data_IF_598706755510
#
_entry.id   IF_598706755510
#
_cell.length_a   1.000
_cell.length_b   1.000
_cell.length_c   1.000
_cell.angle_alpha   90.00
_cell.angle_beta   90.00
_cell.angle_gamma   90.00
#
_symmetry.space_group_name_H-M   'P 1'
#
loop_
_entity.id
_entity.type
_entity.pdbx_description
1 polymer ?
#
# COMPACT_ATOMS: atom_id res chain seq x y z
N UNK A 1 13.43 8.68 -9.49
CA UNK A 1 12.91 8.29 -10.74
C UNK A 1 11.40 7.00 -10.36
N UNK A 2 10.52 7.35 -11.73
CA UNK A 2 9.35 6.29 -11.72
C UNK A 2 9.70 4.51 -11.21
N UNK A 3 10.67 3.92 -11.65
CA UNK A 3 11.61 2.99 -11.19
C UNK A 3 11.51 2.29 -10.08
N UNK A 4 12.06 3.15 -8.88
CA UNK A 4 11.58 3.06 -7.60
C UNK A 4 10.48 2.59 -7.24
N UNK A 5 9.47 2.91 -7.57
CA UNK A 5 7.83 2.38 -7.18
C UNK A 5 7.77 1.12 -7.63
N UNK A 6 8.48 0.69 -8.94
CA UNK A 6 8.07 -0.83 -9.37
C UNK A 6 9.30 -1.50 -8.52
N UNK A 7 9.52 -1.36 -7.45
CA UNK A 7 10.53 -2.45 -6.51
C UNK A 7 9.47 -2.96 -5.55
N UNK A 8 9.48 -4.49 -5.78
CA UNK A 8 9.08 -5.34 -4.96
C UNK A 8 9.11 -5.10 -3.11
N UNK A 9 8.60 -5.87 -2.56
CA UNK A 9 9.33 -6.13 -1.26
C UNK A 9 9.44 -5.30 -0.47
N UNK A 10 9.04 -3.94 -0.65
CA UNK A 10 9.47 -2.67 0.28
C UNK A 10 8.82 -2.67 1.50
N UNK A 11 10.32 -2.80 2.55
CA UNK A 11 8.60 -2.93 4.20
C UNK A 11 8.01 -1.50 4.50
N UNK A 12 6.95 -1.56 5.06
CA UNK A 12 6.21 -0.83 5.47
C UNK A 12 6.73 0.90 5.72
N UNK A 13 7.81 0.80 6.71
CA UNK A 13 9.06 1.79 6.80
C UNK A 13 9.25 2.27 6.18
N UNK A 14 9.93 1.62 4.49
CA UNK A 14 10.32 2.45 3.52
C UNK A 14 9.31 2.48 2.74
N UNK A 15 7.95 2.19 2.87
CA UNK A 15 6.93 2.81 1.79
C UNK A 15 6.67 4.11 2.44
N UNK A 16 6.56 4.30 4.11
CA UNK A 16 6.13 4.84 4.48
C UNK A 16 7.02 6.22 4.91
N UNK A 17 8.25 6.22 4.66
CA UNK A 17 9.59 7.15 4.46
C UNK A 17 9.29 7.45 3.16
N UNK A 18 8.74 7.04 1.70
CA UNK A 18 8.61 7.03 0.30
C UNK A 18 7.40 8.51 0.53
N UNK A 19 6.55 7.85 1.44
CA UNK A 19 5.59 8.85 1.23
C UNK A 19 5.61 10.31 2.14
N UNK A 20 6.15 10.10 3.45
CA UNK A 20 6.64 11.01 3.94
C UNK A 20 7.54 12.28 3.20
N UNK A 21 8.40 11.63 2.37
CA UNK A 21 9.51 12.32 1.66
C UNK A 21 8.07 13.13 0.18
N UNK A 22 7.39 12.34 -0.44
CA UNK A 22 6.41 12.96 -0.89
C UNK A 22 5.61 14.08 -0.36
N UNK A 23 5.18 13.77 0.93
CA UNK A 23 4.47 15.16 1.49
C UNK A 23 5.35 16.00 1.56
N UNK A 24 6.65 16.30 2.20
CA UNK A 24 6.95 17.12 2.18
C UNK A 24 7.40 17.73 0.99
N UNK A 25 7.59 17.21 -0.22
CA UNK A 25 7.95 17.83 -1.36
C UNK A 25 6.84 19.01 -2.08
N UNK A 26 5.67 18.31 -1.69
CA UNK A 26 3.75 18.90 -2.08
C UNK A 26 3.87 20.33 -1.12
N UNK A 27 4.13 20.17 -0.08
CA UNK A 27 4.36 21.11 1.26
C UNK A 27 5.52 22.12 0.66
N UNK A 28 6.11 22.23 0.19
CA UNK A 28 7.43 22.92 -0.55
C UNK A 28 7.06 23.71 -1.79
N UNK A 29 6.05 22.97 -2.51
CA UNK A 29 5.73 24.00 -3.83
C UNK A 29 5.10 25.40 -3.35
N UNK A 30 5.82 26.58 -3.90
CA UNK A 30 5.21 27.63 -3.41
C UNK A 30 3.98 28.05 -4.62
N UNK A 31 3.40 29.07 -4.18
CA UNK A 31 2.41 30.09 -4.66
C UNK A 31 1.07 29.08 -5.37
N UNK A 32 -0.10 29.43 -6.02
CA UNK A 32 -1.47 29.42 -6.06
C UNK A 32 -1.50 27.65 -6.05
N UNK A 33 -1.00 27.25 -7.19
CA UNK A 33 -0.88 25.75 -7.68
C UNK A 33 -0.29 24.99 -6.25
N UNK A 34 0.57 25.37 -5.51
CA UNK A 34 1.04 24.88 -4.11
C UNK A 34 -0.27 24.46 -3.35
N UNK A 35 -0.80 25.62 -3.18
CA UNK A 35 -1.96 25.62 -2.34
C UNK A 35 -3.27 24.74 -2.39
N UNK A 36 -3.04 25.07 -4.10
CA UNK A 36 -4.26 23.69 -4.31
C UNK A 36 -3.77 22.34 -4.36
N UNK A 37 -2.09 21.94 -4.68
CA UNK A 37 -2.09 20.47 -4.39
C UNK A 37 -1.95 20.58 -3.15
N UNK A 38 -1.44 20.73 -2.27
CA UNK A 38 -1.66 20.82 -0.43
C UNK A 38 -3.14 20.68 0.18
N UNK A 39 -4.12 21.52 -0.65
CA UNK A 39 -5.43 21.29 -0.52
C UNK A 39 -5.68 19.59 -1.24
N UNK A 40 -5.81 19.86 -1.65
CA UNK A 40 -6.08 17.90 -2.36
C UNK A 40 -5.29 17.04 -1.61
N UNK A 41 -4.12 17.34 -1.57
CA UNK A 41 -3.07 16.17 -0.71
C UNK A 41 -3.50 15.56 0.54
N UNK A 42 -4.29 17.19 1.60
CA UNK A 42 -4.72 16.73 2.58
C UNK A 42 -6.56 16.55 2.84
N UNK A 43 -6.91 16.89 1.59
CA UNK A 43 -8.23 15.79 1.43
C UNK A 43 -8.13 14.25 1.48
N UNK A 44 -6.96 13.82 0.43
CA UNK A 44 -6.92 12.43 0.37
C UNK A 44 -6.72 11.99 1.65
N UNK A 45 -5.24 12.03 2.32
CA UNK A 45 -4.84 11.89 3.40
C UNK A 45 -5.89 11.93 4.63
N UNK A 46 -6.62 12.65 4.82
CA UNK A 46 -7.98 12.69 5.79
C UNK A 46 -8.58 11.79 5.63
N UNK A 47 -9.04 11.11 4.18
CA UNK A 47 -10.23 10.35 4.38
C UNK A 47 -9.21 8.98 4.29
N UNK A 48 -8.23 8.69 4.32
CA UNK A 48 -7.34 7.73 4.78
C UNK A 48 -7.17 7.38 6.25
N UNK A 49 -8.17 6.73 6.82
CA UNK A 49 -8.32 6.40 8.24
C UNK A 49 -7.26 5.51 8.14
N UNK A 50 -6.97 4.66 7.58
CA UNK A 50 -5.34 3.46 7.80
C UNK A 50 -4.56 4.06 8.08
N UNK A 51 -3.93 5.42 7.58
CA UNK A 51 -3.07 5.78 7.18
C UNK A 51 -2.38 5.39 8.84
N UNK A 52 -2.99 6.35 10.10
CA UNK A 52 -2.56 6.28 11.14
C UNK A 52 -1.93 5.49 11.38
N UNK A 53 -3.15 4.26 11.62
CA UNK A 53 -2.80 2.59 12.24
C UNK A 53 -1.21 2.10 11.36
N UNK A 54 -1.19 2.36 10.17
CA UNK A 54 -0.15 2.31 9.88
C UNK A 54 1.57 2.74 10.26
N UNK A 55 1.21 3.99 10.37
CA UNK A 55 2.25 4.51 11.56
C UNK A 55 2.47 3.90 12.86
N UNK A 56 1.62 3.79 13.62
CA UNK A 56 1.25 2.85 14.68
C UNK A 56 1.87 1.53 14.66
N UNK A 57 1.62 0.93 13.49
CA UNK A 57 2.16 -0.44 13.70
C UNK A 57 3.62 -0.40 12.98
N UNK A 58 4.09 0.20 12.04
CA UNK A 58 5.74 0.82 12.30
C UNK A 58 6.87 0.98 13.26
N UNK A 59 6.04 2.07 13.92
CA UNK A 59 6.61 2.41 15.41
C UNK A 59 6.80 1.24 16.49
N UNK A 60 5.91 0.52 16.18
CA UNK A 60 5.79 -1.34 17.04
C UNK A 60 7.08 -2.06 16.51
N UNK A 61 6.63 -1.70 14.86
CA UNK A 61 8.00 -3.01 14.24
C UNK A 61 9.57 -2.07 14.31
N UNK A 62 9.33 -0.81 14.57
CA UNK A 62 10.98 -0.17 14.60
C UNK A 62 11.08 -0.35 16.18
N UNK A 63 9.96 -1.30 16.82
CA UNK A 63 10.64 -1.33 18.65
C UNK A 63 10.93 0.32 19.63
N UNK A 64 9.85 1.17 19.17
CA UNK A 64 9.66 2.57 19.27
C UNK A 64 9.08 2.30 20.70
N UNK A 65 9.79 2.67 22.31
CA UNK A 65 9.55 2.24 23.49
C UNK A 65 7.81 3.29 23.67
N UNK A 66 6.97 2.21 23.85
CA UNK A 66 5.59 2.70 24.46
C UNK A 66 4.89 3.09 22.88
N UNK A 67 5.57 2.68 21.83
CA UNK A 67 4.15 2.60 20.80
C UNK A 67 3.07 1.77 20.45
N UNK A 68 1.79 1.89 20.72
CA UNK A 68 0.93 1.06 21.02
C UNK A 68 0.10 0.54 19.48
N UNK A 69 -0.04 -0.85 19.80
CA UNK A 69 -1.06 -1.50 18.98
C UNK A 69 -2.46 -0.72 18.73
N UNK A 70 -2.96 -0.44 17.67
CA UNK A 70 -4.49 -0.50 17.52
C UNK A 70 -5.16 -1.16 18.32
N UNK A 71 -6.18 -0.48 18.79
CA UNK A 71 -7.41 -1.60 19.29
C UNK A 71 -7.81 -2.46 18.90
N UNK A 72 -7.62 -4.09 19.27
CA UNK A 72 -8.07 -5.16 18.46
C UNK A 72 -6.73 -5.82 17.82
N UNK A 73 -5.75 -5.30 17.75
CA UNK A 73 -4.70 -5.59 16.82
C UNK A 73 -3.94 -6.81 17.56
N UNK A 74 -3.42 -7.60 17.36
CA UNK A 74 -2.46 -8.64 18.11
C UNK A 74 -1.18 -8.35 17.62
N UNK A 75 -0.37 -8.78 18.40
CA UNK A 75 1.20 -8.61 17.99
C UNK A 75 1.71 -9.13 16.61
N UNK A 76 0.79 -10.41 16.30
CA UNK A 76 0.67 -11.29 15.00
C UNK A 76 0.41 -10.95 13.78
N UNK A 77 -0.45 -9.67 13.91
CA UNK A 77 -1.30 -8.88 12.66
C UNK A 77 -0.26 -7.37 12.55
N UNK A 78 0.20 -7.28 13.47
CA UNK A 78 1.94 -5.95 13.56
C UNK A 78 2.24 -6.68 12.98
N UNK A 79 2.98 -8.18 12.73
CA UNK A 79 3.89 -8.71 12.12
C UNK A 79 3.93 -9.04 10.82
N UNK A 80 2.33 -9.31 10.12
CA UNK A 80 1.67 -9.57 9.35
C UNK A 80 1.97 -8.20 8.00
N UNK A 81 1.83 -7.12 8.70
CA UNK A 81 1.72 -5.20 7.93
C UNK A 81 3.20 -5.42 7.52
N UNK A 82 4.24 -5.70 8.40
CA UNK A 82 5.70 -5.56 7.94
C UNK A 82 5.92 -5.35 6.48
N UNK A 83 5.65 -6.00 5.40
CA UNK A 83 5.28 -5.55 4.24
C UNK A 83 4.10 -5.67 3.11
N UNK A 84 3.22 -4.55 4.43
CA UNK A 84 2.14 -3.79 3.20
C UNK A 84 1.82 -2.72 2.48
N UNK A 85 1.27 -3.12 1.30
CA UNK A 85 1.35 -2.19 0.13
C UNK A 85 0.82 -0.45 0.52
N UNK A 86 1.85 0.52 0.46
CA UNK A 86 1.69 1.84 0.42
C UNK A 86 1.14 2.83 -0.46
N UNK A 87 1.74 2.27 -1.58
CA UNK A 87 1.39 2.61 -2.95
C UNK A 87 0.55 1.98 -3.80
N UNK A 88 -0.42 2.52 -4.66
CA UNK A 88 -1.14 2.37 -5.80
C UNK A 88 -0.75 0.93 -6.44
N UNK A 89 0.38 1.48 -6.63
CA UNK A 89 1.08 0.89 -8.01
C UNK A 89 1.01 -0.84 -7.25
N UNK A 90 1.27 -0.94 -5.77
CA UNK A 90 1.35 -2.66 -5.40
C UNK A 90 0.10 -3.26 -5.56
N UNK A 91 -1.21 -2.18 -5.19
CA UNK A 91 -2.08 -3.06 -5.51
C UNK A 91 -2.50 -2.71 -7.34
N UNK A 92 -2.36 -1.99 -7.67
CA UNK A 92 -2.57 -2.21 -9.27
C UNK A 92 -1.73 -3.64 -10.23
N UNK A 93 -0.66 -4.30 -9.28
CA UNK A 93 0.27 -5.10 -9.71
C UNK A 93 -0.70 -6.25 -9.16
N UNK A 94 -0.92 -6.03 -7.86
CA UNK A 94 -1.93 -7.31 -7.97
C UNK A 94 -2.99 -7.98 -8.17
N UNK A 95 -3.85 -6.43 -9.25
CA UNK A 95 -4.48 -7.03 -10.59
C UNK A 95 -4.06 -7.15 -11.65
N UNK A 96 -2.91 -6.91 -11.85
CA UNK A 96 -2.06 -7.01 -13.39
C UNK A 96 -1.57 -8.39 -13.16
N UNK A 97 -1.56 -9.52 -12.03
CA UNK A 97 -1.12 -11.00 -12.12
C UNK A 97 -2.83 -11.41 -13.02
N UNK A 98 -3.70 -11.45 -13.04
CA UNK A 98 -4.98 -12.31 -13.33
C UNK A 98 -5.25 -11.23 -14.61
N UNK A 99 -4.62 -10.42 -15.28
CA UNK A 99 -5.15 -9.56 -16.21
C UNK A 99 -5.33 -10.42 -17.51
N UNK A 100 -4.82 -11.68 -17.66
CA UNK A 100 -4.88 -12.97 -18.73
C UNK A 100 -6.01 -13.66 -18.49
N UNK A 101 -6.69 -13.62 -17.26
CA UNK A 101 -8.06 -14.30 -16.71
C UNK A 101 -8.96 -13.45 -17.02
N UNK A 102 -9.20 -12.32 -16.67
CA UNK A 102 -9.69 -11.31 -16.96
C UNK A 102 -10.27 -10.27 -18.27
N UNK A 103 -9.20 -10.53 -19.31
CA UNK A 103 -9.33 -10.79 -20.65
C UNK A 103 -10.79 -11.36 -21.57
N UNK A 104 -11.06 -10.93 -22.42
CA UNK A 104 -12.18 -11.40 -23.41
C UNK A 104 -11.44 -12.65 -24.16
N UNK A 105 -10.47 -12.99 -24.08
CA UNK A 105 -9.75 -14.44 -24.57
C UNK A 105 -9.86 -15.58 -23.62
N UNK A 106 -10.52 -15.50 -22.87
CA UNK A 106 -10.84 -16.57 -21.67
C UNK A 106 -11.07 -17.86 -22.06
N UNK A 107 -10.89 -18.90 -22.07
CA UNK A 107 -10.92 -20.36 -21.58
C UNK A 107 -12.06 -19.89 -20.51
N UNK A 108 -12.80 -21.30 -21.06
CA UNK A 108 -14.19 -21.70 -20.45
C UNK A 108 -13.64 -21.64 -18.22
N UNK A 109 -13.80 -20.85 -17.83
CA UNK A 109 -12.89 -20.72 -16.82
C UNK A 109 -14.25 -20.67 -15.57
N UNK A 110 -15.05 -21.55 -14.45
CA UNK A 110 -16.32 -21.66 -13.82
C UNK A 110 -15.38 -20.69 -13.03
N UNK A 111 -16.62 -19.68 -11.80
CA UNK A 111 -16.05 -19.40 -10.87
C UNK A 111 -15.43 -20.11 -9.82
N UNK A 112 -15.73 -21.42 -9.31
CA UNK A 112 -15.03 -22.13 -8.78
C UNK A 112 -13.13 -22.21 -9.01
N UNK A 113 -13.15 -22.40 -10.38
CA UNK A 113 -11.65 -22.22 -10.87
C UNK A 113 -11.21 -20.66 -10.91
N UNK A 114 -11.96 -20.27 -11.44
CA UNK A 114 -11.00 -18.36 -11.75
C UNK A 114 -11.15 -17.98 -9.52
N UNK A 115 -11.78 -18.26 -8.59
CA UNK A 115 -11.50 -18.28 -7.17
C UNK A 115 -9.81 -19.09 -7.17
N UNK A 116 -9.85 -20.38 -7.11
CA UNK A 116 -8.66 -21.16 -6.90
C UNK A 116 -7.42 -20.39 -7.91
N UNK A 117 -7.57 -20.07 -9.41
CA UNK A 117 -6.93 -19.15 -9.95
C UNK A 117 -6.02 -18.25 -9.37
N UNK A 118 -7.28 -17.08 -8.75
CA UNK A 118 -6.82 -15.94 -8.04
C UNK A 118 -5.95 -16.07 -6.91
N UNK A 119 -6.17 -17.51 -5.99
CA UNK A 119 -5.75 -17.77 -4.84
C UNK A 119 -4.35 -18.25 -5.24
N UNK A 120 -4.18 -19.56 -6.50
CA UNK A 120 -2.81 -19.07 -6.90
C UNK A 120 -2.06 -18.12 -7.04
N UNK A 121 -2.67 -17.18 -7.79
CA UNK A 121 -1.74 -15.96 -8.22
C UNK A 121 -1.33 -15.38 -6.99
N UNK A 122 -1.82 -15.09 -6.32
CA UNK A 122 -1.78 -14.46 -4.93
C UNK A 122 -0.93 -14.86 -3.84
N UNK A 123 -0.54 -16.53 -3.92
CA UNK A 123 0.61 -17.16 -3.03
C UNK A 123 1.60 -17.31 -3.77
N UNK A 124 1.49 -18.00 -5.06
CA UNK A 124 2.62 -17.56 -6.03
C UNK A 124 4.17 -16.83 -5.85
N UNK A 125 5.07 -17.03 -5.10
CA UNK A 125 5.58 -15.88 -5.45
C UNK A 125 7.15 -15.86 -6.58
N UNK A 126 7.32 -15.18 -7.72
CA UNK A 126 8.46 -15.39 -8.16
C UNK A 126 9.67 -15.31 -8.08
#
# INVERSE_FOLDING_TARGET
SITSLETTGITLEGGLKIFEDVEERIRKIPGDAGEVFETMFDYVVKKNSALPVLRQVRDVLLGKPGAPLSDGMSPMDGTILKYCPITSIDVERSFLRPKNILSDRRQIVTEKNLAEIIVCHCFMKE
#
